data_IF_471489112436
#
_entry.id   IF_471489112436
#
_cell.length_a   1.000
_cell.length_b   1.000
_cell.length_c   1.000
_cell.angle_alpha   90.00
_cell.angle_beta   90.00
_cell.angle_gamma   90.00
#
_symmetry.space_group_name_H-M   'P 1'
#
loop_
_entity.id
_entity.type
_entity.pdbx_description
1 polymer ?
#
# COMPACT_ATOMS: atom_id res chain seq x y z
N UNK A 1 -3.75 -2.29 10.83
CA UNK A 1 -2.67 -1.27 9.85
C UNK A 1 -1.59 -1.07 10.54
N UNK A 2 -0.27 -1.00 9.81
CA UNK A 2 0.83 -0.11 10.54
C UNK A 2 1.24 0.91 9.69
N UNK A 3 1.78 1.90 10.34
CA UNK A 3 1.58 3.43 10.43
C UNK A 3 3.05 3.77 10.06
N UNK A 4 3.61 4.71 9.08
CA UNK A 4 4.64 5.32 8.98
C UNK A 4 4.53 6.97 8.91
N UNK A 5 5.72 7.14 9.62
CA UNK A 5 6.07 8.47 9.72
C UNK A 5 6.96 9.34 8.75
N UNK A 6 6.25 10.62 8.01
CA UNK A 6 6.75 10.80 7.15
C UNK A 6 6.67 12.75 6.97
N UNK A 7 8.04 13.43 7.07
CA UNK A 7 7.25 14.89 6.91
C UNK A 7 6.07 15.32 7.80
N UNK A 8 6.39 14.75 9.05
CA UNK A 8 5.32 15.16 10.11
C UNK A 8 3.72 14.80 10.02
N UNK A 9 3.67 14.44 8.94
CA UNK A 9 2.74 12.99 8.77
C UNK A 9 2.52 11.86 9.56
N UNK A 10 1.61 11.00 9.81
CA UNK A 10 1.05 9.69 9.94
C UNK A 10 0.47 9.22 8.92
N UNK A 11 1.04 8.58 8.09
CA UNK A 11 0.58 7.66 6.88
C UNK A 11 -0.03 6.11 7.22
N UNK A 12 -1.22 5.75 7.00
CA UNK A 12 -1.92 4.59 6.80
C UNK A 12 -1.29 3.72 6.10
N UNK A 13 -0.99 2.60 6.58
CA UNK A 13 -0.36 1.00 4.95
C UNK A 13 -0.59 0.06 5.46
N UNK A 14 -0.79 -0.44 4.11
CA UNK A 14 -0.69 -2.20 4.10
C UNK A 14 0.20 -3.01 3.54
N UNK A 15 0.31 -3.93 3.46
CA UNK A 15 1.14 -4.50 3.04
C UNK A 15 0.74 -6.54 2.75
N UNK A 16 1.52 -7.03 1.28
CA UNK A 16 1.14 -7.98 1.17
C UNK A 16 1.83 -9.06 0.76
N UNK A 17 2.38 -10.38 0.52
CA UNK A 17 3.16 -10.91 0.52
C UNK A 17 4.22 -11.11 1.27
N UNK A 18 5.87 -11.38 0.56
CA UNK A 18 6.88 -11.89 1.11
C UNK A 18 7.51 -10.24 1.79
N UNK A 19 7.89 -9.73 3.27
CA UNK A 19 8.54 -8.21 3.37
C UNK A 19 10.39 -8.18 2.63
N UNK A 20 10.44 -9.38 2.45
CA UNK A 20 11.80 -9.64 1.89
C UNK A 20 11.82 -9.49 0.48
N UNK A 21 10.76 -9.65 -0.32
CA UNK A 21 10.85 -9.53 -1.85
C UNK A 21 11.07 -8.34 -2.52
N UNK A 22 11.31 -8.14 -3.51
CA UNK A 22 11.22 -6.94 -4.42
C UNK A 22 9.94 -5.85 -4.01
N UNK A 23 10.19 -4.72 -3.90
CA UNK A 23 8.90 -4.02 -2.91
C UNK A 23 8.46 -3.19 -4.35
N UNK A 24 7.19 -3.43 -4.00
CA UNK A 24 5.99 -2.57 -5.41
C UNK A 24 5.05 -1.60 -4.56
N UNK A 25 5.15 -0.22 -5.20
CA UNK A 25 4.21 0.58 -4.24
C UNK A 25 3.30 1.17 -4.81
N UNK A 26 1.95 0.80 -4.35
CA UNK A 26 0.81 1.20 -5.34
C UNK A 26 0.56 2.91 -5.00
N UNK A 27 0.48 4.08 -5.40
CA UNK A 27 -0.17 5.04 -5.47
C UNK A 27 -1.45 5.43 -5.94
N UNK A 28 -2.42 5.82 -4.99
CA UNK A 28 -3.95 5.98 -5.57
C UNK A 28 -3.90 7.36 -5.93
N UNK A 29 -4.72 7.73 -7.03
CA UNK A 29 -4.95 8.90 -7.30
C UNK A 29 -5.91 9.49 -6.58
N UNK A 30 -6.34 11.03 -6.95
CA UNK A 30 -6.67 12.11 -6.20
C UNK A 30 -8.19 11.56 -5.39
N UNK A 31 -8.30 11.72 -4.41
CA UNK A 31 -9.25 11.25 -3.19
C UNK A 31 -10.06 10.17 -3.11
N UNK A 32 -8.97 9.29 -3.81
CA UNK A 32 -9.27 7.90 -3.32
C UNK A 32 -8.30 7.08 -2.19
N UNK A 33 -8.60 6.14 -1.29
CA UNK A 33 -8.44 5.68 -0.53
C UNK A 33 -7.64 4.57 -0.88
N UNK A 34 -6.69 3.64 -0.28
CA UNK A 34 -5.94 2.40 -0.59
C UNK A 34 -6.58 1.53 -0.92
N UNK A 35 -7.96 1.37 0.07
CA UNK A 35 -8.92 0.11 -0.46
C UNK A 35 -9.53 0.15 -1.49
N UNK A 36 -9.67 0.77 -2.78
CA UNK A 36 -10.34 1.34 -3.60
C UNK A 36 -9.20 -0.07 -4.90
N UNK A 37 -8.11 0.09 -4.12
CA UNK A 37 -7.31 -1.89 -4.92
C UNK A 37 -8.28 -2.34 -4.45
N UNK A 38 -8.75 -3.40 -5.08
CA UNK A 38 -9.32 -4.89 -4.88
C UNK A 38 -7.68 -5.59 -4.46
N UNK A 39 -8.16 -6.22 -3.28
CA UNK A 39 -7.46 -6.81 -2.99
C UNK A 39 -6.88 -8.27 -3.79
N UNK A 40 -7.62 -8.68 -4.33
CA UNK A 40 -7.24 -10.31 -5.47
C UNK A 40 -6.44 -9.50 -6.41
N UNK A 41 -6.49 -8.23 -6.53
CA UNK A 41 -5.57 -7.53 -7.88
C UNK A 41 -4.40 -7.06 -7.07
N UNK A 42 -4.01 -6.73 -5.92
CA UNK A 42 -2.90 -6.81 -5.41
C UNK A 42 -1.93 -7.99 -5.14
N UNK A 43 -3.07 -9.41 -4.78
CA UNK A 43 -2.68 -10.63 -4.08
C UNK A 43 -1.66 -11.20 -5.29
N UNK A 44 -2.15 -11.11 -7.00
CA UNK A 44 -1.35 -11.24 -7.91
C UNK A 44 0.26 -11.00 -8.03
N UNK A 45 0.33 -9.63 -7.53
CA UNK A 45 1.78 -9.19 -7.37
C UNK A 45 2.38 -9.95 -6.77
N UNK A 46 1.58 -9.96 -5.33
CA UNK A 46 2.60 -10.61 -4.14
C UNK A 46 3.00 -12.48 -4.83
N UNK A 47 1.86 -13.31 -5.33
CA UNK A 47 2.34 -14.46 -6.02
C UNK A 47 3.20 -14.72 -7.22
N UNK A 48 3.49 -13.09 -7.49
CA UNK A 48 4.69 -13.16 -8.82
C UNK A 48 6.35 -12.74 -8.03
N UNK A 49 5.77 -12.88 -6.47
CA UNK A 49 7.01 -12.65 -5.64
C UNK A 49 7.68 -11.10 -5.67
N UNK A 50 6.71 -10.26 -5.29
CA UNK A 50 7.13 -8.86 -4.96
C UNK A 50 6.13 -8.34 -3.49
N UNK A 51 6.57 -7.89 -2.89
CA UNK A 51 6.11 -6.95 -1.28
C UNK A 51 5.47 -5.75 -2.01
N UNK A 52 4.33 -6.40 -1.66
CA UNK A 52 3.30 -5.24 -2.56
C UNK A 52 2.68 -3.96 -0.80
N UNK A 53 2.76 -2.96 -1.42
CA UNK A 53 2.53 -1.92 -0.37
C UNK A 53 1.33 -0.81 -0.74
N UNK A 54 0.30 -0.57 -0.21
CA UNK A 54 -0.56 0.59 -0.56
C UNK A 54 -0.44 1.66 0.80
N UNK A 55 -1.02 2.77 0.52
CA UNK A 55 -1.21 3.59 1.10
C UNK A 55 -2.15 4.56 1.51
N UNK A 56 -2.34 5.28 2.01
CA UNK A 56 -3.74 6.24 1.83
C UNK A 56 -2.80 7.81 1.66
N UNK A 57 -3.13 8.15 0.79
CA UNK A 57 -2.86 9.27 0.69
C UNK A 57 -3.10 10.68 1.49
N UNK A 58 -2.37 11.92 2.28
CA UNK A 58 -2.67 12.87 3.16
C UNK A 58 -3.98 12.95 2.98
N UNK A 59 -4.77 13.13 4.23
CA UNK A 59 -6.34 13.46 4.48
C UNK A 59 -7.10 12.71 3.16
N UNK A 60 -6.66 11.27 3.32
CA UNK A 60 -7.73 10.45 2.46
C UNK A 60 -7.40 8.91 3.85
N UNK A 61 -8.55 8.62 4.37
CA UNK A 61 -7.98 7.33 5.22
C UNK A 61 -8.67 8.06 6.59
#
# INVERSE_FOLDING_TARGET
MPQAEANGLTIEYDTFGDQSAPPVLFIMGFGAQMTAWPEEFLQQFADQGHHVIRFDNRDIG
#
